data_IF_818098143228
#
_entry.id   IF_818098143228
#
_cell.length_a   1.000
_cell.length_b   1.000
_cell.length_c   1.000
_cell.angle_alpha   90.00
_cell.angle_beta   90.00
_cell.angle_gamma   90.00
#
_symmetry.space_group_name_H-M   'P 1'
#
loop_
_entity.id
_entity.type
_entity.pdbx_description
1 polymer ?
#
# COMPACT_ATOMS: atom_id res chain seq x y z
N UNK A 1 -13.75 14.56 4.30
CA UNK A 1 -13.89 14.45 5.69
C UNK A 1 -12.44 15.65 5.75
N UNK A 2 -12.39 16.69 6.28
CA UNK A 2 -11.15 17.40 6.88
C UNK A 2 -10.64 17.12 7.60
N UNK A 3 -8.91 16.78 8.01
CA UNK A 3 -7.91 16.82 9.12
C UNK A 3 -7.00 17.67 9.10
N UNK A 4 -6.59 18.00 10.41
CA UNK A 4 -5.27 19.11 10.72
C UNK A 4 -4.11 17.75 10.94
N UNK A 5 -2.77 17.87 10.15
CA UNK A 5 -1.78 17.19 10.29
C UNK A 5 -0.81 18.64 10.71
N UNK A 6 -0.39 18.67 11.86
CA UNK A 6 0.33 18.68 12.63
C UNK A 6 1.77 18.77 13.10
N UNK A 7 2.78 19.16 12.70
CA UNK A 7 4.50 18.40 13.09
C UNK A 7 5.41 19.59 13.36
N UNK A 8 6.64 19.23 14.02
CA UNK A 8 7.43 20.24 14.10
C UNK A 8 8.37 19.83 13.41
N UNK A 9 9.58 21.28 12.77
CA UNK A 9 10.51 20.79 11.76
C UNK A 9 11.75 21.73 12.23
N UNK A 10 13.12 21.71 12.06
CA UNK A 10 14.37 21.99 12.22
C UNK A 10 14.19 23.14 11.04
N UNK A 11 14.74 23.91 10.83
CA UNK A 11 15.08 25.06 10.02
C UNK A 11 16.19 24.88 9.42
N UNK A 12 17.12 24.87 8.31
CA UNK A 12 18.06 25.13 7.83
C UNK A 12 19.17 26.52 8.85
N UNK A 13 18.87 27.36 9.62
CA UNK A 13 19.03 27.98 10.34
C UNK A 13 18.69 27.66 11.70
N UNK A 14 18.69 26.68 12.03
CA UNK A 14 18.33 25.95 13.35
C UNK A 14 17.37 26.27 14.02
N UNK A 15 16.67 27.30 13.62
CA UNK A 15 15.47 27.07 14.31
C UNK A 15 14.32 26.24 14.05
N UNK A 16 12.98 26.18 15.58
CA UNK A 16 11.95 25.12 15.19
C UNK A 16 10.88 25.49 15.17
N UNK A 17 10.12 25.33 14.49
CA UNK A 17 8.91 25.33 13.52
C UNK A 17 7.60 24.80 13.44
N UNK A 18 6.53 25.05 14.19
CA UNK A 18 5.46 24.46 14.41
C UNK A 18 4.94 24.13 12.67
N UNK A 19 4.05 23.78 12.24
CA UNK A 19 3.68 23.42 10.96
C UNK A 19 2.62 22.84 10.85
N UNK A 20 1.02 23.30 10.56
CA UNK A 20 -0.26 22.65 10.63
C UNK A 20 -0.10 22.63 9.11
N UNK A 21 -0.85 21.49 8.49
CA UNK A 21 -1.22 21.36 7.47
C UNK A 21 -2.64 21.01 6.93
N UNK A 22 -3.50 21.22 6.16
CA UNK A 22 -4.73 20.56 6.00
C UNK A 22 -4.57 18.68 5.40
N UNK A 23 -5.56 18.16 5.61
CA UNK A 23 -5.17 16.25 5.00
C UNK A 23 -6.66 16.81 4.55
N UNK A 24 -7.39 16.40 3.24
CA UNK A 24 -8.43 16.07 3.00
C UNK A 24 -8.59 14.04 2.98
N UNK A 25 -9.13 13.68 3.56
CA UNK A 25 -10.10 12.19 3.83
C UNK A 25 -11.16 12.64 2.41
N UNK A 26 -10.77 11.45 1.47
CA UNK A 26 -11.42 11.36 0.53
C UNK A 26 -12.60 9.75 0.32
N UNK A 27 -13.65 10.00 -0.25
CA UNK A 27 -14.21 8.97 -0.35
C UNK A 27 -14.36 8.13 -2.04
N UNK A 28 -13.56 8.71 -2.69
CA UNK A 28 -13.86 8.37 -3.87
C UNK A 28 -12.15 7.77 -4.57
N UNK A 29 -11.28 7.96 -3.61
CA UNK A 29 -10.29 6.64 -3.75
C UNK A 29 -10.56 4.95 -4.60
N UNK A 30 -10.22 4.38 -5.37
CA UNK A 30 -10.79 3.42 -5.67
C UNK A 30 -9.62 2.10 -5.32
N UNK A 31 -10.01 1.06 -5.59
CA UNK A 31 -9.11 -0.31 -5.16
C UNK A 31 -8.35 -0.31 -5.93
N UNK A 32 -8.52 -0.58 -7.46
CA UNK A 32 -7.98 -0.91 -8.46
C UNK A 32 -8.38 -2.45 -9.17
N UNK A 33 -9.34 -2.59 -8.38
CA UNK A 33 -9.35 -4.04 -8.62
C UNK A 33 -10.42 -4.46 -9.78
N UNK A 34 -10.53 -5.42 -10.74
CA UNK A 34 -11.22 -6.01 -11.70
C UNK A 34 -12.25 -6.53 -10.73
N UNK A 35 -12.70 -7.43 -9.51
CA UNK A 35 -13.51 -7.69 -9.23
C UNK A 35 -14.44 -7.08 -8.64
N UNK A 36 -13.89 -5.68 -8.12
CA UNK A 36 -14.68 -5.16 -7.19
C UNK A 36 -15.96 -3.78 -8.32
N UNK A 37 -17.45 -4.49 -7.70
CA UNK A 37 -18.53 -4.08 -8.46
C UNK A 37 -18.77 -2.37 -8.18
N UNK A 38 -18.21 -2.23 -6.38
CA UNK A 38 -18.83 -0.95 -5.73
C UNK A 38 -17.80 0.46 -6.16
N UNK A 39 -16.61 0.30 -6.40
CA UNK A 39 -15.97 1.09 -7.19
C UNK A 39 -15.77 1.63 -8.19
N UNK A 40 -16.76 2.66 -8.63
CA UNK A 40 -16.81 3.65 -10.00
C UNK A 40 -15.09 3.44 -10.69
N UNK A 41 -14.87 2.37 -11.14
CA UNK A 41 -13.25 2.99 -12.18
C UNK A 41 -13.79 2.60 -13.34
N UNK A 42 -12.92 3.48 -14.01
CA UNK A 42 -13.30 3.71 -15.80
C UNK A 42 -12.01 2.50 -16.17
N UNK A 43 -10.96 2.29 -15.29
CA UNK A 43 -9.95 1.41 -15.60
C UNK A 43 -9.36 1.00 -14.56
N UNK A 44 -9.61 -0.69 -14.70
CA UNK A 44 -9.04 -1.95 -13.52
C UNK A 44 -7.44 -2.15 -14.07
N UNK A 45 -6.49 -2.27 -13.10
CA UNK A 45 -5.51 -2.21 -13.42
C UNK A 45 -5.09 -3.49 -12.53
N UNK A 46 -5.60 -4.34 -11.58
CA UNK A 46 -5.55 -4.84 -10.80
C UNK A 46 -6.51 -6.15 -11.78
N UNK A 47 -6.19 -7.80 -12.12
CA UNK A 47 -6.52 -8.47 -12.55
C UNK A 47 -7.86 -9.10 -11.95
N UNK A 48 -8.73 -9.82 -12.02
CA UNK A 48 -9.61 -11.14 -11.54
C UNK A 48 -8.60 -12.13 -11.29
N UNK A 49 -7.68 -12.57 -12.36
CA UNK A 49 -7.25 -13.86 -12.07
C UNK A 49 -5.65 -13.80 -11.83
N UNK A 50 -5.55 -13.04 -10.68
CA UNK A 50 -3.98 -12.77 -10.39
C UNK A 50 -3.43 -14.09 -9.32
N UNK A 51 -3.21 -15.11 -10.78
CA UNK A 51 -2.39 -16.34 -10.11
C UNK A 51 -0.81 -16.09 -10.09
N UNK A 52 -0.31 -15.97 -9.02
CA UNK A 52 1.04 -16.47 -8.97
C UNK A 52 2.04 -16.89 -8.56
N UNK A 53 2.76 -17.95 -9.10
CA UNK A 53 2.74 -19.40 -8.81
C UNK A 53 3.73 -19.77 -7.53
N UNK A 54 2.96 -20.60 -6.35
CA UNK A 54 3.71 -19.87 -4.85
C UNK A 54 3.15 -21.48 -4.43
N UNK A 55 4.14 -22.72 -4.03
CA UNK A 55 3.62 -23.59 -3.19
C UNK A 55 3.10 -23.43 -1.82
N UNK A 56 3.07 -21.93 -1.54
CA UNK A 56 2.51 -21.46 -0.13
C UNK A 56 1.40 -21.00 -0.21
N UNK A 57 1.15 -20.15 -0.97
CA UNK A 57 -0.26 -19.64 -1.22
C UNK A 57 -0.72 -19.95 -2.50
N UNK A 58 -1.27 -21.18 -2.64
CA UNK A 58 -2.09 -22.19 -3.87
C UNK A 58 -3.42 -21.07 -4.60
N UNK A 59 -4.18 -20.81 -3.53
CA UNK A 59 -5.13 -19.47 -4.53
C UNK A 59 -4.24 -18.21 -4.98
N UNK A 60 -5.56 -17.57 -5.77
CA UNK A 60 -5.29 -16.28 -6.40
C UNK A 60 -5.09 -15.43 -5.45
N UNK A 61 -4.09 -14.11 -5.79
CA UNK A 61 -3.75 -13.50 -4.51
C UNK A 61 -3.32 -12.21 -5.51
N UNK A 62 -3.98 -10.88 -4.32
CA UNK A 62 -2.72 -9.92 -4.70
C UNK A 62 -1.92 -9.55 -3.47
N UNK A 63 -0.89 -8.70 -3.86
CA UNK A 63 0.48 -8.70 -2.56
C UNK A 63 0.37 -7.24 -2.46
N UNK A 64 0.61 -6.96 -1.39
CA UNK A 64 1.29 -5.80 -0.77
C UNK A 64 2.16 -5.61 0.32
N UNK A 65 3.22 -5.51 -0.30
CA UNK A 65 4.65 -5.52 -0.25
C UNK A 65 4.69 -4.29 1.07
N UNK A 66 5.66 -4.50 2.22
CA UNK A 66 6.01 -3.49 3.55
C UNK A 66 7.20 -2.43 2.38
N UNK A 67 7.37 -1.96 3.77
CA UNK A 67 8.48 -0.67 3.13
C UNK A 67 10.20 -1.53 2.63
N UNK A 68 10.23 -2.89 3.72
CA UNK A 68 11.65 -3.15 4.03
C UNK A 68 11.65 -4.08 2.81
N UNK A 69 10.61 -5.10 2.24
CA UNK A 69 10.34 -6.01 0.88
C UNK A 69 10.86 -5.15 -0.16
N UNK A 70 10.28 -3.93 0.00
CA UNK A 70 10.40 -2.68 -1.70
C UNK A 70 11.79 -2.54 -1.63
N UNK A 71 12.65 -2.34 -0.05
CA UNK A 71 13.58 -1.55 -0.37
C UNK A 71 14.94 -2.58 -0.41
N UNK A 72 14.80 -3.98 -0.15
CA UNK A 72 15.59 -4.86 0.09
C UNK A 72 15.36 -5.84 -1.12
N UNK A 73 14.33 -6.32 -1.67
CA UNK A 73 14.14 -7.25 -2.28
C UNK A 73 13.26 -6.80 -4.02
N UNK A 74 13.72 -5.18 -4.11
CA UNK A 74 13.44 -4.37 -5.61
C UNK A 74 13.64 -5.39 -6.23
N UNK A 75 14.53 -6.48 -6.42
CA UNK A 75 14.74 -6.89 -7.83
C UNK A 75 14.07 -8.47 -8.13
N UNK A 76 13.25 -9.10 -6.99
CA UNK A 76 12.53 -9.85 -7.14
C UNK A 76 11.69 -9.13 -7.20
N UNK A 77 10.42 -7.97 -7.02
CA UNK A 77 9.74 -7.57 -7.25
C UNK A 77 9.74 -7.48 -8.67
N UNK A 78 10.81 -6.99 -9.24
CA UNK A 78 10.99 -6.26 -10.83
C UNK A 78 10.88 -7.80 -12.01
N UNK A 79 10.78 -9.24 -10.87
CA UNK A 79 10.79 -10.61 -11.76
C UNK A 79 9.39 -10.63 -12.57
N UNK A 80 9.62 -10.74 -13.90
CA UNK A 80 8.19 -10.30 -14.50
C UNK A 80 6.98 -11.95 -14.20
N UNK A 81 7.31 -12.79 -13.53
CA UNK A 81 6.34 -13.29 -12.67
C UNK A 81 5.36 -12.97 -11.57
N UNK A 82 6.25 -11.95 -11.16
CA UNK A 82 5.44 -11.18 -10.29
C UNK A 82 4.47 -9.95 -10.47
N UNK A 83 3.14 -10.40 -10.63
CA UNK A 83 2.46 -9.01 -11.07
C UNK A 83 0.68 -9.12 -10.11
N UNK A 84 0.14 -8.22 -10.53
CA UNK A 84 -0.85 -7.58 -9.43
C UNK A 84 -0.65 -7.94 -7.98
N UNK A 85 0.39 -6.20 -8.23
CA UNK A 85 0.95 -6.39 -7.08
C UNK A 85 0.27 -4.33 -6.37
N UNK A 86 -0.24 -4.06 -5.32
CA UNK A 86 -0.63 -3.34 -4.62
C UNK A 86 0.70 -2.39 -3.87
N UNK A 87 0.63 -1.20 -4.51
CA UNK A 87 2.05 -0.59 -3.29
C UNK A 87 1.51 0.62 -2.80
N UNK A 88 1.51 0.34 -1.74
CA UNK A 88 0.75 1.56 -1.00
C UNK A 88 1.87 3.23 -0.89
N UNK A 89 0.85 4.16 -0.59
CA UNK A 89 1.41 5.77 -1.14
C UNK A 89 2.60 5.77 0.38
N UNK A 90 2.19 5.08 1.64
CA UNK A 90 2.59 5.40 2.91
C UNK A 90 4.36 4.90 2.41
N UNK A 91 4.54 3.34 2.13
CA UNK A 91 5.39 2.66 1.16
C UNK A 91 5.86 3.42 0.44
N UNK A 92 5.35 4.15 -0.40
CA UNK A 92 6.02 4.68 -1.64
C UNK A 92 6.87 6.15 -0.92
N UNK A 93 6.18 6.94 -0.42
CA UNK A 93 7.11 7.87 0.70
C UNK A 93 7.96 7.66 1.35
N UNK A 94 8.01 6.49 1.81
CA UNK A 94 9.41 5.81 2.97
C UNK A 94 9.92 5.72 1.70
N UNK A 95 10.33 4.73 1.06
CA UNK A 95 11.13 4.62 -0.45
C UNK A 95 11.76 5.45 -0.63
N UNK A 96 10.75 6.65 -1.39
CA UNK A 96 11.35 7.61 -1.54
C UNK A 96 12.60 8.54 -0.66
N UNK A 97 12.31 8.51 0.57
CA UNK A 97 12.68 9.26 1.90
C UNK A 97 14.28 8.67 1.94
N UNK A 98 13.86 7.16 1.80
CA UNK A 98 15.12 6.08 2.10
C UNK A 98 16.19 6.18 0.82
N UNK A 99 15.45 5.96 -0.47
CA UNK A 99 16.50 5.52 -1.70
C UNK A 99 15.90 6.13 -2.48
N UNK A 100 16.03 7.01 -3.57
CA UNK A 100 15.96 7.73 -4.92
C UNK A 100 15.91 6.91 -6.19
N UNK A 101 16.56 5.81 -5.95
CA UNK A 101 16.95 5.19 -7.13
C UNK A 101 16.22 4.01 -6.96
N UNK A 102 16.09 3.11 -5.97
CA UNK A 102 14.97 2.26 -5.49
C UNK A 102 13.08 2.85 -5.81
N UNK A 103 12.96 4.14 -5.50
CA UNK A 103 11.89 5.14 -6.17
C UNK A 103 11.58 5.13 -7.43
N UNK A 104 12.72 5.21 -7.72
CA UNK A 104 12.77 5.35 -9.44
C UNK A 104 12.08 4.08 -10.58
N UNK A 105 13.04 2.87 -9.36
CA UNK A 105 12.61 1.65 -10.09
C UNK A 105 11.21 1.07 -9.78
N UNK A 106 10.46 1.62 -9.16
CA UNK A 106 8.90 0.95 -8.83
C UNK A 106 8.37 2.10 -9.63
N UNK A 107 8.54 2.96 -9.38
CA UNK A 107 7.80 3.96 -10.74
C UNK A 107 8.44 3.81 -11.62
N UNK A 108 9.26 3.30 -12.72
CA UNK A 108 9.19 2.24 -13.59
C UNK A 108 8.11 1.04 -13.96
N UNK A 109 8.05 0.47 -12.92
CA UNK A 109 7.55 -0.92 -12.88
C UNK A 109 6.32 -0.42 -12.67
N UNK A 110 5.41 0.70 -12.07
CA UNK A 110 4.20 1.27 -11.61
C UNK A 110 4.12 1.40 -13.71
N UNK A 111 4.76 2.00 -14.49
CA UNK A 111 4.38 1.93 -15.87
C UNK A 111 4.01 0.92 -16.57
N UNK A 112 4.60 -0.18 -16.34
CA UNK A 112 4.89 -1.43 -17.30
C UNK A 112 3.17 -2.46 -17.22
N UNK A 113 2.69 -1.78 -18.23
CA UNK A 113 0.80 -2.22 -18.16
C UNK A 113 1.17 -3.97 -17.60
N UNK A 114 1.98 -4.46 -18.30
CA UNK A 114 1.95 -6.25 -18.08
C UNK A 114 2.36 -7.01 -16.77
N UNK A 115 2.88 -5.90 -15.61
CA UNK A 115 2.81 -6.11 -13.84
C UNK A 115 1.86 -5.65 -13.49
N UNK A 116 0.09 -4.90 -14.08
CA UNK A 116 -0.06 -4.77 -12.89
C UNK A 116 -0.16 -4.20 -11.41
N UNK A 117 0.76 -3.06 -11.54
CA UNK A 117 0.92 -2.92 -10.61
C UNK A 117 0.13 -1.52 -10.25
N UNK A 118 -0.58 -1.39 -8.97
CA UNK A 118 -1.53 -0.38 -8.45
C UNK A 118 -0.67 0.28 -7.34
N UNK A 119 -1.12 1.46 -7.42
CA UNK A 119 -0.57 2.67 -6.57
C UNK A 119 -1.67 2.91 -5.61
N UNK A 120 -1.67 2.42 -4.26
CA UNK A 120 -3.26 3.23 -3.63
C UNK A 120 -2.83 4.10 -2.55
N UNK A 121 -3.65 4.91 -2.75
CA UNK A 121 -3.36 5.95 -1.93
C UNK A 121 -4.01 6.28 -0.47
N UNK A 122 -3.92 5.02 0.51
CA UNK A 122 -3.86 4.50 1.47
C UNK A 122 -3.91 5.63 2.88
N UNK A 123 -3.43 7.33 2.37
CA UNK A 123 -3.18 8.62 3.62
C UNK A 123 -4.43 9.46 3.14
N UNK A 124 -5.13 9.05 2.08
CA UNK A 124 -6.38 10.07 1.77
C UNK A 124 -7.69 9.32 1.40
N UNK A 125 -7.43 7.91 1.72
CA UNK A 125 -8.75 6.86 1.63
C UNK A 125 -9.30 7.15 2.95
N UNK A 126 -10.50 7.40 3.41
CA UNK A 126 -11.12 7.72 4.05
C UNK A 126 -11.27 6.53 5.63
N UNK A 127 -11.47 5.80 4.94
CA UNK A 127 -11.45 4.14 5.69
C UNK A 127 -10.12 3.22 6.07
N UNK A 128 -8.70 4.09 5.98
CA UNK A 128 -7.54 3.21 5.61
C UNK A 128 -6.64 4.62 6.34
N UNK A 129 -6.88 5.70 5.98
CA UNK A 129 -6.52 6.88 6.92
C UNK A 129 -6.10 6.08 9.00
N UNK A 130 -5.02 6.58 9.01
CA UNK A 130 -4.68 6.14 10.36
C UNK A 130 -4.25 8.11 10.99
N UNK A 131 -4.73 8.07 12.36
CA UNK A 131 -3.75 9.34 13.10
C UNK A 131 -2.43 8.23 13.70
N UNK A 132 -1.75 9.08 14.06
CA UNK A 132 -0.49 8.26 14.48
C UNK A 132 -0.95 8.76 16.47
N UNK A 133 -0.67 7.64 16.88
CA UNK A 133 -0.81 7.83 18.62
C UNK A 133 -0.20 8.02 19.17
N UNK A 134 -0.43 9.18 20.46
CA UNK A 134 0.88 9.45 21.63
C UNK A 134 1.52 7.94 22.06
N UNK A 135 2.98 8.56 21.81
CA UNK A 135 4.20 7.89 22.21
C UNK A 135 4.05 6.77 20.83
N UNK A 136 3.69 6.71 19.67
CA UNK A 136 4.11 5.89 18.58
C UNK A 136 5.64 6.21 17.72
N UNK A 137 5.94 5.31 17.39
CA UNK A 137 7.15 6.50 16.47
C UNK A 137 6.36 6.64 15.34
N UNK A 138 7.21 6.66 13.95
CA UNK A 138 6.55 6.95 12.57
C UNK A 138 6.65 5.58 12.30
N UNK A 139 7.49 4.81 12.26
CA UNK A 139 7.66 3.85 11.84
C UNK A 139 6.58 2.44 12.12
N UNK A 140 6.24 2.76 13.57
CA UNK A 140 4.99 1.58 13.73
C UNK A 140 4.07 2.63 13.57
N UNK A 141 3.34 3.49 13.42
CA UNK A 141 2.21 4.18 12.58
C UNK A 141 2.63 3.82 11.20
N UNK A 142 3.73 3.67 10.31
CA UNK A 142 3.40 3.32 8.87
C UNK A 142 3.06 1.66 8.89
N UNK A 143 3.46 0.45 9.80
CA UNK A 143 3.52 -0.73 9.66
C UNK A 143 1.77 -1.15 10.11
N UNK A 144 1.39 0.18 11.16
CA UNK A 144 -0.04 0.01 11.49
C UNK A 144 -0.58 0.58 10.28
N UNK A 145 -0.81 1.50 9.31
CA UNK A 145 -1.11 1.97 8.31
C UNK A 145 -1.22 0.47 7.49
N UNK A 146 0.34 0.18 6.78
CA UNK A 146 -0.15 -1.10 6.08
C UNK A 146 -0.79 -2.22 6.74
N UNK A 147 -0.70 -2.94 7.64
CA UNK A 147 -1.96 -4.00 8.16
C UNK A 147 -3.84 -3.20 8.45
N UNK A 148 -3.92 -1.88 8.39
CA UNK A 148 -5.20 -1.51 8.44
C UNK A 148 -5.62 -1.44 6.71
N UNK A 149 -4.79 -0.86 5.92
CA UNK A 149 -4.79 -1.41 4.54
C UNK A 149 -5.07 -2.45 4.16
N UNK A 150 -4.31 -3.27 4.50
CA UNK A 150 -4.25 -4.78 4.00
C UNK A 150 -6.03 -5.36 4.29
N UNK A 151 -5.81 -5.06 5.94
CA UNK A 151 -7.50 -5.78 6.14
C UNK A 151 -8.41 -5.09 5.73
N UNK A 152 -8.15 -3.85 5.15
CA UNK A 152 -9.33 -2.84 4.55
C UNK A 152 -9.63 -3.56 3.04
N UNK A 153 -8.78 -3.89 2.10
CA UNK A 153 -8.63 -4.57 1.05
C UNK A 153 -9.23 -5.87 1.31
N UNK A 154 -8.81 -7.19 2.17
CA UNK A 154 -9.46 -8.24 2.42
C UNK A 154 -11.27 -8.00 2.69
N UNK A 155 -11.91 -6.97 3.83
CA UNK A 155 -12.95 -7.05 4.00
C UNK A 155 -13.67 -6.11 2.65
N UNK A 156 -13.04 -5.49 2.13
CA UNK A 156 -13.73 -5.15 0.67
C UNK A 156 -13.45 -6.07 0.08
N UNK A 157 -13.07 -6.80 -0.54
CA UNK A 157 -13.34 -7.39 -1.61
C UNK A 157 -13.78 -8.77 -1.38
N UNK A 158 -13.66 -9.14 -0.20
CA UNK A 158 -14.78 -10.07 0.23
C UNK A 158 -16.09 -10.27 -0.27
N UNK A 159 -16.94 -9.26 -0.36
CA UNK A 159 -18.29 -10.00 -0.91
C UNK A 159 -18.27 -10.32 -2.26
N UNK A 160 -17.43 -9.91 -3.06
CA UNK A 160 -17.12 -9.90 -4.30
C UNK A 160 -16.13 -11.39 -4.97
N UNK A 161 -16.09 -11.94 -3.97
CA UNK A 161 -15.51 -13.36 -4.34
C UNK A 161 -16.44 -14.75 -4.79
N UNK A 162 -16.15 -15.03 -6.07
CA UNK A 162 -17.19 -15.94 -6.40
C UNK A 162 -17.33 -17.11 -6.22
N UNK A 163 -16.39 -17.44 -6.09
CA UNK A 163 -16.00 -19.01 -5.05
C UNK A 163 -15.00 -19.20 -3.71
N UNK A 164 -15.06 -20.40 -3.36
CA UNK A 164 -14.41 -20.39 -2.05
C UNK A 164 -13.32 -20.55 -2.19
N UNK A 165 -12.49 -21.02 -3.40
CA UNK A 165 -10.90 -20.25 -3.70
C UNK A 165 -10.95 -19.26 -4.23
N UNK A 166 -11.19 -18.18 -3.89
CA UNK A 166 -11.49 -16.91 -4.31
C UNK A 166 -10.33 -16.11 -4.22
N UNK A 167 -10.19 -14.93 -4.51
CA UNK A 167 -9.15 -13.99 -4.81
C UNK A 167 -8.99 -13.46 -3.12
N UNK A 168 -7.40 -13.85 -2.77
CA UNK A 168 -6.68 -13.16 -1.26
C UNK A 168 -6.11 -12.07 -1.21
N UNK A 169 -5.86 -11.67 -0.30
CA UNK A 169 -5.10 -10.54 -0.07
C UNK A 169 -3.73 -10.57 0.98
N UNK A 170 -2.78 -10.47 0.56
CA UNK A 170 -1.56 -11.06 1.53
C UNK A 170 -0.60 -9.96 1.45
N UNK A 171 -0.08 -9.81 2.78
CA UNK A 171 0.74 -8.80 3.12
C UNK A 171 2.06 -9.58 3.40
N UNK A 172 3.04 -8.77 2.60
CA UNK A 172 4.54 -9.23 2.45
C UNK A 172 5.51 -8.23 2.99
N UNK A 173 5.76 -9.40 4.52
CA UNK A 173 6.58 -8.56 5.15
C UNK A 173 7.94 -9.51 5.38
N UNK A 174 8.95 -8.78 5.82
CA UNK A 174 10.51 -9.14 6.52
C UNK A 174 10.27 -9.07 8.60
N UNK A 175 9.12 -8.52 8.68
CA UNK A 175 9.11 -7.50 10.17
C UNK A 175 8.23 -8.87 10.92
N UNK A 176 8.66 -9.72 11.57
CA UNK A 176 7.58 -10.33 12.36
C UNK A 176 7.02 -10.25 13.21
N UNK A 177 6.70 -8.85 13.77
CA UNK A 177 5.86 -8.08 14.99
C UNK A 177 4.69 -8.14 13.74
N UNK A 178 4.98 -8.14 12.49
CA UNK A 178 3.99 -7.34 11.31
C UNK A 178 3.18 -8.98 10.72
N UNK A 179 4.08 -9.76 11.14
CA UNK A 179 3.67 -11.12 10.88
C UNK A 179 2.17 -11.84 12.20
N UNK A 180 2.78 -11.98 13.18
CA UNK A 180 1.88 -11.77 14.82
C UNK A 180 0.50 -11.41 14.32
N UNK A 181 0.80 -10.37 14.22
CA UNK A 181 -0.60 -9.15 14.28
C UNK A 181 -1.78 -8.71 13.14
#
# INVERSE_FOLDING_TARGET
>A
MLKSKTFVKKTRSGGVVKIVREHYLRDDIWCGSEICTECKQETTILQKDAIIESNLCTYPHYLIPDTNVVLHQIDVLEDPIIRNVIILQTVLQEVRHRSAPIYKRVKDMLHEKEKHFYTFTNEHHRDTFIEREPGESANDRNDRAIRVTAKWYRDHLQPFKSTADGLEVVLLTNDQGNKQK
#
